data_IF_774424265843
#
_entry.id   IF_774424265843
#
_cell.length_a   1.000
_cell.length_b   1.000
_cell.length_c   1.000
_cell.angle_alpha   90.00
_cell.angle_beta   90.00
_cell.angle_gamma   90.00
#
_symmetry.space_group_name_H-M   'P 1'
#
loop_
_entity.id
_entity.type
_entity.pdbx_description
1 polymer ?
#
# COMPACT_ATOMS: atom_id res chain seq x y z
N UNK A 1 -15.69 -17.20 -7.29
CA UNK A 1 -14.97 -17.97 -6.06
C UNK A 1 -14.14 -16.79 -5.42
N UNK A 2 -14.29 -16.40 -3.86
CA UNK A 2 -13.92 -15.37 -3.22
C UNK A 2 -12.44 -16.42 -2.38
N UNK A 3 -11.16 -16.26 -2.99
CA UNK A 3 -10.19 -16.56 -2.37
C UNK A 3 -10.04 -16.20 -1.17
N UNK A 4 -10.16 -16.65 0.09
CA UNK A 4 -9.79 -16.66 1.27
C UNK A 4 -8.46 -16.07 1.40
N UNK A 5 -7.94 -14.98 1.01
CA UNK A 5 -6.57 -14.73 1.22
C UNK A 5 -6.26 -14.35 3.32
N UNK A 6 -5.19 -15.61 3.52
CA UNK A 6 -4.61 -15.84 4.38
C UNK A 6 -4.17 -13.99 4.99
N UNK A 7 -5.05 -13.69 6.41
CA UNK A 7 -3.90 -12.68 7.15
C UNK A 7 -2.42 -12.65 7.32
N UNK A 8 -1.81 -11.70 7.18
CA UNK A 8 -0.47 -11.48 7.04
C UNK A 8 -0.27 -11.77 8.54
N UNK A 9 1.08 -12.53 8.89
CA UNK A 9 1.54 -12.76 10.35
C UNK A 9 2.69 -11.93 10.78
N UNK A 10 2.06 -11.08 11.24
CA UNK A 10 2.79 -9.26 12.12
C UNK A 10 4.27 -10.07 13.26
N UNK A 11 5.21 -10.37 12.68
CA UNK A 11 6.08 -10.21 14.14
C UNK A 11 5.82 -9.02 15.66
N UNK A 12 5.86 -9.95 16.29
CA UNK A 12 5.75 -8.74 17.55
C UNK A 12 6.22 -8.16 17.58
N UNK A 13 7.74 -7.41 17.48
CA UNK A 13 8.63 -6.26 16.54
C UNK A 13 8.03 -5.09 16.32
N UNK A 14 7.02 -5.32 15.45
CA UNK A 14 5.99 -4.56 14.30
C UNK A 14 5.19 -4.12 15.03
N UNK A 15 4.71 -4.66 16.49
CA UNK A 15 3.58 -4.22 16.91
C UNK A 15 3.89 -3.50 18.25
N UNK A 16 5.41 -3.30 18.21
CA UNK A 16 5.89 -2.38 19.55
C UNK A 16 5.20 -1.02 19.32
N UNK A 17 4.35 -0.80 20.42
CA UNK A 17 3.49 0.78 20.84
C UNK A 17 1.96 0.46 20.38
N UNK A 18 1.85 -0.84 19.80
CA UNK A 18 0.47 -0.55 19.62
C UNK A 18 -0.69 -0.41 20.51
N UNK A 19 -1.98 0.39 20.64
CA UNK A 19 -2.24 0.47 21.81
C UNK A 19 -3.21 -0.66 22.09
N UNK A 20 -3.80 -0.72 23.58
CA UNK A 20 -4.30 -2.09 23.90
C UNK A 20 -5.69 -2.01 23.03
N UNK A 21 -6.73 -3.46 23.05
CA UNK A 21 -7.75 -3.01 22.36
C UNK A 21 -7.57 -2.49 20.96
N UNK A 22 -6.92 -2.93 20.03
CA UNK A 22 -6.39 -2.32 18.74
C UNK A 22 -7.64 -2.87 17.88
N UNK A 23 -8.51 -1.60 17.12
CA UNK A 23 -9.67 -2.01 16.11
C UNK A 23 -8.97 -3.52 15.35
N UNK A 24 -10.40 -4.43 15.40
CA UNK A 24 -10.14 -4.94 14.23
C UNK A 24 -9.92 -4.99 12.82
N UNK A 25 -10.44 -3.58 12.81
CA UNK A 25 -10.74 -2.96 11.34
C UNK A 25 -9.90 -2.23 11.34
N UNK A 26 -8.01 -2.05 11.95
CA UNK A 26 -7.56 -0.85 11.68
C UNK A 26 -7.10 -0.48 10.52
N UNK A 27 -7.27 -1.27 9.24
CA UNK A 27 -6.87 -1.23 7.70
C UNK A 27 -7.93 -0.24 7.26
N UNK A 28 -9.13 -0.38 7.72
CA UNK A 28 -9.65 0.44 6.73
C UNK A 28 -9.33 2.09 7.80
N UNK A 29 -9.76 2.10 8.94
CA UNK A 29 -9.63 3.52 9.39
C UNK A 29 -8.13 4.03 9.56
N UNK A 30 -6.78 3.33 9.09
CA UNK A 30 -5.56 3.70 8.41
C UNK A 30 -5.55 4.31 7.45
N UNK A 31 -6.26 3.55 6.21
CA UNK A 31 -6.74 4.19 4.80
C UNK A 31 -7.20 5.14 4.83
N UNK A 32 -8.99 5.40 5.38
CA UNK A 32 -9.13 6.41 5.65
C UNK A 32 -8.80 7.71 6.14
N UNK A 33 -8.05 7.35 6.96
CA UNK A 33 -6.78 8.68 7.48
C UNK A 33 -5.74 8.79 6.81
N UNK A 34 -4.99 7.62 5.99
CA UNK A 34 -4.09 7.98 4.81
C UNK A 34 -4.06 9.26 3.69
N UNK A 35 -5.82 9.06 3.64
CA UNK A 35 -6.52 9.64 2.78
C UNK A 35 -6.80 11.23 2.79
N UNK A 36 -7.03 10.83 4.28
CA UNK A 36 -7.03 12.54 5.11
C UNK A 36 -5.89 13.22 5.19
N UNK A 37 -4.67 12.70 5.74
CA UNK A 37 -3.41 13.23 6.17
C UNK A 37 -2.56 13.46 5.12
N UNK A 38 -2.30 12.55 4.21
CA UNK A 38 -1.23 11.64 3.52
C UNK A 38 -0.19 11.61 3.94
N UNK A 39 0.13 11.31 5.64
CA UNK A 39 0.95 10.96 6.40
C UNK A 39 0.59 9.78 7.11
N UNK A 40 1.95 8.82 6.68
CA UNK A 40 1.90 7.40 7.50
C UNK A 40 2.04 7.26 8.62
N UNK A 41 3.06 7.88 9.09
CA UNK A 41 3.42 8.28 10.82
C UNK A 41 1.97 8.90 11.67
N UNK A 42 1.42 9.84 11.08
CA UNK A 42 0.23 10.26 11.75
C UNK A 42 -0.92 9.25 11.51
N UNK A 43 -1.46 8.81 10.36
CA UNK A 43 -2.25 8.08 10.19
C UNK A 43 -2.40 6.84 10.94
N UNK A 44 -0.46 6.16 11.21
CA UNK A 44 -0.57 4.84 12.23
C UNK A 44 -0.62 5.45 13.91
N UNK A 45 -0.55 6.59 13.93
CA UNK A 45 -0.74 6.98 15.66
C UNK A 45 -1.91 7.08 16.19
N UNK A 46 -3.10 7.86 14.75
CA UNK A 46 -4.43 7.91 15.00
C UNK A 46 -4.85 6.59 15.23
N UNK A 47 -4.65 5.71 13.73
CA UNK A 47 -5.75 4.05 13.71
C UNK A 47 -4.76 3.49 15.24
N UNK A 48 -4.31 3.83 15.69
CA UNK A 48 -3.71 3.09 17.03
C UNK A 48 -2.56 1.73 16.35
N UNK A 49 -2.18 2.10 15.35
CA UNK A 49 -1.06 1.20 15.03
C UNK A 49 0.13 1.34 15.09
N UNK A 50 0.81 0.51 14.76
CA UNK A 50 2.79 1.14 14.82
C UNK A 50 3.14 1.06 12.49
N UNK A 51 3.69 2.11 12.30
CA UNK A 51 3.54 1.92 11.07
C UNK A 51 4.65 0.91 9.98
N UNK A 52 4.96 0.10 11.60
CA UNK A 52 6.33 -0.67 10.62
C UNK A 52 5.10 -1.91 10.39
N UNK A 53 4.12 -2.06 11.30
CA UNK A 53 3.21 -3.38 10.98
C UNK A 53 2.58 -2.76 9.47
N UNK A 54 1.76 -1.62 9.08
CA UNK A 54 1.44 -1.21 8.17
C UNK A 54 1.84 -1.55 6.71
N UNK A 55 3.22 -1.06 6.96
CA UNK A 55 4.20 -1.08 5.76
C UNK A 55 4.71 -3.02 5.13
N UNK A 56 4.27 -3.99 6.41
CA UNK A 56 4.65 -5.02 6.32
C UNK A 56 3.39 -5.52 5.83
N UNK A 57 2.50 -5.04 6.13
CA UNK A 57 1.18 -6.11 5.55
C UNK A 57 1.17 -5.26 3.94
N UNK A 58 1.73 -3.87 3.79
CA UNK A 58 1.74 -3.05 2.33
C UNK A 58 2.45 -4.11 1.49
N UNK A 59 3.64 -4.49 1.70
CA UNK A 59 4.37 -5.40 1.25
C UNK A 59 3.88 -6.81 0.65
N UNK A 60 3.03 -7.48 1.90
CA UNK A 60 2.48 -8.78 2.06
C UNK A 60 1.40 -9.01 1.05
N UNK A 61 0.45 -8.39 1.21
CA UNK A 61 -0.92 -8.21 0.63
C UNK A 61 -1.38 -6.98 -0.27
N UNK A 62 -1.38 -7.72 -1.63
CA UNK A 62 -1.32 -7.05 -2.56
C UNK A 62 -2.51 -5.93 -2.93
N UNK A 63 -3.59 -6.10 -2.10
CA UNK A 63 -5.19 -5.78 -1.95
C UNK A 63 -4.67 -4.41 -1.29
N UNK A 64 -4.39 -4.70 -0.18
CA UNK A 64 -3.92 -3.30 0.74
C UNK A 64 -2.89 -2.67 0.21
N UNK A 65 -1.84 -3.36 -0.59
CA UNK A 65 -1.41 -2.08 -1.60
C UNK A 65 -1.50 -1.28 -2.28
N UNK A 66 -3.01 -1.52 -2.78
CA UNK A 66 -3.76 -0.87 -4.03
C UNK A 66 -4.43 0.02 -3.16
N UNK A 67 -4.94 -0.34 -2.19
CA UNK A 67 -5.49 0.31 -1.34
C UNK A 67 -5.21 1.50 -1.02
N UNK A 68 -3.56 1.15 -0.50
CA UNK A 68 -3.02 2.28 -0.21
C UNK A 68 -2.77 3.26 -0.90
N UNK A 69 -2.10 2.96 -2.22
CA UNK A 69 -1.96 4.07 -3.09
C UNK A 69 -3.39 4.81 -3.46
N UNK A 70 -4.32 4.07 -3.62
CA UNK A 70 -5.45 5.05 -4.14
C UNK A 70 -5.87 6.02 -2.69
N UNK A 71 -5.62 5.77 -1.21
CA UNK A 71 -6.04 6.71 -0.26
C UNK A 71 -4.85 7.92 -0.19
N UNK A 72 -3.37 7.52 -0.87
CA UNK A 72 -2.56 8.27 -1.03
C UNK A 72 -3.15 9.51 -2.34
N UNK A 73 -3.44 8.65 -3.46
CA UNK A 73 -3.89 9.73 -4.31
C UNK A 73 -5.11 10.42 -4.15
N UNK A 74 -6.12 9.81 -3.15
CA UNK A 74 -6.66 11.03 -2.73
C UNK A 74 -6.37 12.32 -1.80
N UNK A 75 -5.42 11.70 -0.85
CA UNK A 75 -4.81 12.82 -0.13
C UNK A 75 -4.22 13.40 -1.06
N UNK A 76 -3.73 13.55 -1.96
CA UNK A 76 -2.89 14.38 -3.04
C UNK A 76 -3.99 15.08 -3.35
N UNK A 77 -5.15 14.79 -4.24
CA UNK A 77 -5.95 15.67 -4.68
C UNK A 77 -6.42 16.72 -3.22
N UNK A 78 -6.54 15.88 -2.24
CA UNK A 78 -6.87 17.47 -1.03
C UNK A 78 -5.96 18.35 -1.08
N UNK A 79 -4.40 18.04 -1.10
CA UNK A 79 -3.84 18.71 -1.58
C UNK A 79 -3.78 19.50 -2.56
N UNK A 80 -3.55 19.33 -3.56
CA UNK A 80 -3.95 20.36 -4.59
C UNK A 80 -5.19 21.43 -4.97
N UNK A 81 -6.08 20.76 -4.02
CA UNK A 81 -7.44 21.61 -3.71
C UNK A 81 -6.74 22.88 -2.76
N UNK A 82 -6.49 22.29 -1.62
CA UNK A 82 -5.62 23.17 -0.25
C UNK A 82 -4.93 24.31 -1.16
N UNK A 83 -3.86 23.85 -2.18
CA UNK A 83 -3.24 24.63 -2.65
C UNK A 83 -3.87 25.71 -3.32
N UNK A 84 -4.89 25.03 -4.54
CA UNK A 84 -5.96 26.02 -5.24
C UNK A 84 -6.58 27.00 -4.58
N UNK A 85 -7.05 26.61 -3.03
CA UNK A 85 -7.83 27.57 -2.05
C UNK A 85 -7.00 28.60 -2.05
N UNK A 86 -6.02 28.14 -0.98
CA UNK A 86 -4.72 28.98 -0.97
C UNK A 86 -4.24 30.63 -2.07
N UNK A 87 -3.99 29.76 -3.54
CA UNK A 87 -4.04 30.86 -4.19
C UNK A 87 -4.78 31.96 -4.37
N UNK A 88 -6.13 31.08 -4.32
CA UNK A 88 -7.37 32.50 -4.80
C UNK A 88 -7.56 33.32 -3.52
N UNK A 89 -7.50 32.61 -2.51
CA UNK A 89 -7.72 33.47 -1.27
C UNK A 89 -6.32 34.53 -0.73
N UNK A 90 -5.22 34.35 -1.56
CA UNK A 90 -4.32 35.22 -1.23
C UNK A 90 -3.43 34.18 0.37
N UNK A 91 -3.82 33.35 0.53
CA UNK A 91 -3.09 32.18 2.08
C UNK A 91 -1.84 32.01 1.53
N UNK A 92 -0.75 32.97 1.56
CA UNK A 92 0.65 32.77 1.59
C UNK A 92 1.46 32.15 2.35
N UNK A 93 0.85 32.22 3.72
CA UNK A 93 1.63 32.08 5.44
C UNK A 93 1.65 30.35 5.78
N UNK A 94 2.74 29.75 5.66
CA UNK A 94 3.11 28.34 6.36
C UNK A 94 3.42 28.35 7.47
N UNK A 95 2.34 28.26 8.37
CA UNK A 95 2.08 28.50 10.11
C UNK A 95 3.67 29.54 10.59
N UNK A 96 4.18 29.11 11.46
CA UNK A 96 5.05 30.46 12.13
C UNK A 96 6.07 30.47 11.48
N UNK A 97 6.55 29.74 10.18
CA UNK A 97 8.02 29.62 9.66
C UNK A 97 8.40 30.49 8.44
N UNK A 98 7.31 31.23 7.70
CA UNK A 98 7.22 31.86 6.47
C UNK A 98 6.32 31.77 5.51
N UNK A 99 6.73 32.18 3.82
CA UNK A 99 5.68 31.85 3.03
C UNK A 99 5.44 30.35 2.40
N UNK A 100 4.45 30.01 2.03
CA UNK A 100 4.31 28.82 1.66
C UNK A 100 4.95 28.58 0.27
N UNK A 101 5.65 27.70 0.01
CA UNK A 101 6.20 27.30 -1.45
C UNK A 101 5.53 26.63 -1.96
N UNK A 102 4.48 27.21 -2.75
CA UNK A 102 3.78 26.83 -3.78
C UNK A 102 4.51 26.33 -4.69
N UNK A 103 5.30 26.50 -5.48
CA UNK A 103 6.37 26.46 -6.65
C UNK A 103 6.78 24.98 -6.47
N UNK A 104 7.33 24.53 -5.42
CA UNK A 104 7.80 23.47 -4.31
C UNK A 104 6.57 22.39 -4.75
N UNK A 105 5.18 23.18 -3.85
CA UNK A 105 3.92 22.01 -3.98
C UNK A 105 3.65 21.72 -5.09
N UNK A 106 3.45 22.46 -5.87
CA UNK A 106 3.11 22.04 -7.30
C UNK A 106 4.06 21.01 -8.41
N UNK A 107 4.59 21.30 -7.58
CA UNK A 107 6.04 20.47 -8.64
C UNK A 107 6.05 18.65 -7.53
N UNK A 108 6.13 18.64 -6.40
CA UNK A 108 5.72 17.40 -5.68
C UNK A 108 4.33 16.71 -5.94
N UNK A 109 3.29 17.67 -6.20
CA UNK A 109 2.21 17.19 -6.72
C UNK A 109 2.05 16.25 -8.15
N UNK A 110 2.54 17.44 -9.33
CA UNK A 110 2.96 16.85 -10.32
C UNK A 110 3.60 15.32 -10.70
N UNK A 111 4.55 15.00 -9.59
CA UNK A 111 5.53 14.13 -9.89
C UNK A 111 5.02 12.94 -9.28
N UNK A 112 4.34 13.13 -8.05
CA UNK A 112 3.48 12.05 -7.77
C UNK A 112 2.24 11.42 -8.43
N UNK A 113 1.31 12.73 -9.05
CA UNK A 113 0.55 12.11 -10.18
C UNK A 113 0.87 11.25 -11.36
N UNK A 114 2.38 11.57 -11.68
CA UNK A 114 2.92 10.97 -12.52
C UNK A 114 3.66 9.65 -12.14
N UNK A 115 3.94 9.66 -11.34
CA UNK A 115 4.42 8.12 -10.80
C UNK A 115 3.08 6.97 -10.41
N UNK A 116 2.58 7.90 -10.41
CA UNK A 116 0.25 7.07 -10.07
C UNK A 116 0.42 6.79 -11.32
N UNK A 117 0.51 7.39 -12.27
CA UNK A 117 -0.16 6.71 -13.93
C UNK A 117 0.71 5.89 -13.98
N UNK A 118 2.30 5.92 -13.94
CA UNK A 118 3.14 4.99 -14.52
C UNK A 118 2.73 3.85 -13.50
N UNK A 119 2.78 3.39 -12.45
CA UNK A 119 2.18 2.76 -11.49
C UNK A 119 1.08 1.95 -11.70
N UNK A 120 0.10 2.58 -12.26
CA UNK A 120 -1.08 2.06 -12.84
C UNK A 120 -1.06 1.18 -13.89
N UNK A 121 -0.50 1.70 -14.86
CA UNK A 121 -0.06 1.95 -16.29
C UNK A 121 1.20 0.22 -16.13
N UNK A 122 1.56 0.46 -15.90
CA UNK A 122 2.80 -1.28 -15.36
C UNK A 122 1.55 -2.31 -14.99
N UNK A 123 0.84 -2.33 -13.98
CA UNK A 123 -0.19 -3.08 -13.78
C UNK A 123 -1.07 -3.62 -14.32
N UNK A 124 -1.75 -2.52 -15.25
CA UNK A 124 -2.11 -2.83 -16.24
C UNK A 124 -1.59 -3.44 -18.10
N UNK A 125 -0.51 -3.68 -17.65
CA UNK A 125 0.46 -4.05 -18.72
C UNK A 125 0.92 -5.78 -18.42
N UNK A 126 0.50 -5.75 -16.74
CA UNK A 126 0.58 -7.47 -16.46
C UNK A 126 -0.94 -7.76 -16.20
N UNK A 127 -1.42 -8.38 -17.52
CA UNK A 127 -3.04 -9.06 -17.11
C UNK A 127 -2.83 -10.30 -16.16
N UNK A 128 -3.94 -10.38 -15.68
CA UNK A 128 -4.76 -10.83 -14.55
C UNK A 128 -4.29 -12.90 -15.66
N UNK A 129 -4.58 -12.74 -16.74
CA UNK A 129 -4.24 -13.67 -17.66
C UNK A 129 -2.78 -14.63 -17.33
N UNK A 130 -1.82 -13.25 -17.77
CA UNK A 130 -0.53 -13.84 -17.36
C UNK A 130 -0.02 -13.73 -16.07
N UNK A 131 -0.65 -13.24 -14.57
CA UNK A 131 -0.77 -14.00 -13.49
C UNK A 131 -0.94 -15.27 -13.33
N UNK A 132 -2.23 -15.75 -13.93
CA UNK A 132 -2.74 -17.08 -13.79
C UNK A 132 -1.46 -18.11 -14.66
N UNK A 133 -1.78 -17.37 -16.06
CA UNK A 133 -0.59 -18.84 -16.38
C UNK A 133 0.69 -18.91 -15.62
N UNK A 134 1.32 -17.74 -15.33
CA UNK A 134 2.38 -18.06 -14.39
C UNK A 134 2.09 -18.63 -12.99
N UNK A 135 1.42 -18.54 -12.56
CA UNK A 135 0.54 -19.77 -11.22
C UNK A 135 0.66 -21.52 -12.06
N UNK A 136 -0.11 -21.21 -13.19
CA UNK A 136 -0.14 -22.34 -13.65
C UNK A 136 1.20 -22.99 -14.10
N UNK A 137 1.94 -22.73 -14.57
CA UNK A 137 3.52 -22.73 -14.32
C UNK A 137 3.96 -22.98 -13.46
N UNK A 138 3.90 -22.65 -12.66
CA UNK A 138 4.34 -22.88 -11.13
C UNK A 138 3.75 -23.97 -10.63
N UNK A 139 2.77 -24.45 -10.97
CA UNK A 139 1.68 -25.60 -10.04
C UNK A 139 2.32 -27.06 -10.94
N UNK A 140 2.86 -27.05 -12.31
CA UNK A 140 3.39 -27.76 -12.81
C UNK A 140 4.58 -28.22 -12.26
N UNK A 141 5.44 -27.42 -11.90
CA UNK A 141 6.51 -27.37 -12.12
C UNK A 141 6.86 -28.35 -10.42
N UNK A 142 5.55 -27.67 -9.66
CA UNK A 142 5.69 -28.59 -8.58
C UNK A 142 5.18 -29.81 -8.62
N UNK A 143 4.22 -30.07 -9.12
CA UNK A 143 3.69 -31.36 -9.91
C UNK A 143 4.66 -32.31 -10.21
N UNK A 144 5.62 -31.90 -11.46
CA UNK A 144 6.38 -32.62 -11.87
C UNK A 144 7.52 -33.08 -10.81
N UNK A 145 7.99 -31.78 -9.96
CA UNK A 145 9.09 -32.45 -9.04
C UNK A 145 9.18 -33.80 -7.61
N UNK A 146 7.44 -33.49 -7.38
CA UNK A 146 7.02 -34.43 -6.82
C UNK A 146 6.71 -35.93 -7.29
N UNK A 147 6.36 -35.65 -8.49
CA UNK A 147 6.54 -37.29 -9.16
C UNK A 147 7.91 -38.03 -9.35
N UNK A 148 8.56 -36.59 -9.37
CA UNK A 148 10.33 -37.26 -9.59
C UNK A 148 10.80 -38.00 -8.50
N UNK A 149 10.55 -37.11 -6.82
CA UNK A 149 10.98 -37.33 -5.59
C UNK A 149 10.35 -38.55 -5.44
N UNK A 150 8.90 -38.89 -5.82
CA UNK A 150 8.27 -40.46 -6.11
C UNK A 150 9.02 -41.23 -6.43
N UNK A 151 9.46 -41.27 -7.47
CA UNK A 151 9.92 -42.34 -8.47
C UNK A 151 11.56 -42.60 -7.80
N UNK A 152 12.05 -41.92 -7.18
CA UNK A 152 13.58 -41.98 -6.54
C UNK A 152 13.52 -42.35 -5.87
N UNK A 153 11.95 -42.51 -4.71
CA UNK A 153 11.61 -43.18 -3.17
C UNK A 153 11.72 -44.68 -3.85
N UNK A 154 10.74 -45.07 -4.80
CA UNK A 154 10.31 -46.64 -5.34
C UNK A 154 11.49 -46.71 -6.17
N UNK A 155 12.79 -46.79 -6.51
CA UNK A 155 13.50 -47.24 -6.97
C UNK A 155 14.58 -47.77 -6.15
N UNK A 156 14.53 -47.64 -5.10
CA UNK A 156 15.57 -47.57 -3.87
C UNK A 156 15.15 -48.65 -2.72
N UNK A 157 13.98 -49.60 -2.64
CA UNK A 157 13.56 -50.65 -2.34
C UNK A 157 13.98 -51.73 -3.40
#
# INVERSE_FOLDING_TARGET
MATSRTRTKVKRQLKAGEKAGLNRHWRGLFLDLLAETSNVSESARKAGINSSRAYKVRREEPEFAKAWLAALYEGYIHLEMEVVRRLREGDMEAGTSGKYDFANAIRLLAAHRDSAAQAQAQQRNVSAAEVRASIDRKVEAIRAQVLRERQRSGQSK
#
